data_IF_016835877326
#
_entry.id   IF_016835877326
#
_cell.length_a   1.000
_cell.length_b   1.000
_cell.length_c   1.000
_cell.angle_alpha   90.00
_cell.angle_beta   90.00
_cell.angle_gamma   90.00
#
_symmetry.space_group_name_H-M   'P 1'
#
loop_
_entity.id
_entity.type
_entity.pdbx_description
1 polymer ?
#
# COMPACT_ATOMS: atom_id res chain seq x y z
N UNK A 1 8.94 -16.73 -3.89
CA UNK A 1 7.81 -16.27 -3.33
C UNK A 1 8.18 -14.73 -2.86
N UNK A 2 7.51 -13.27 -3.08
CA UNK A 2 8.52 -12.25 -3.15
C UNK A 2 8.59 -12.17 -1.32
N UNK A 3 9.16 -10.87 -1.11
CA UNK A 3 9.91 -10.57 0.37
C UNK A 3 8.45 -9.31 0.47
N UNK A 4 7.85 -10.16 1.17
CA UNK A 4 6.80 -9.04 2.48
C UNK A 4 7.12 -9.22 3.62
N UNK A 5 7.92 -8.52 4.51
CA UNK A 5 8.10 -8.63 5.74
C UNK A 5 7.18 -7.79 6.13
N UNK A 6 6.79 -8.10 7.54
CA UNK A 6 6.32 -7.63 8.40
C UNK A 6 5.89 -6.41 8.71
N UNK A 7 7.51 -5.86 8.60
CA UNK A 7 7.65 -4.50 8.29
C UNK A 7 7.11 -3.65 7.50
N UNK A 8 7.08 -4.04 6.16
CA UNK A 8 6.73 -3.77 5.15
C UNK A 8 4.92 -3.16 4.81
N UNK A 9 4.36 -4.72 5.41
CA UNK A 9 2.99 -4.88 5.57
C UNK A 9 2.68 -3.46 6.32
N UNK A 10 3.39 -3.39 7.69
CA UNK A 10 3.12 -2.29 8.97
C UNK A 10 3.08 -0.94 8.28
N UNK A 11 3.86 -0.83 7.55
CA UNK A 11 4.14 0.44 6.94
C UNK A 11 3.89 0.74 5.86
N UNK A 12 3.00 -0.14 5.04
CA UNK A 12 2.00 0.15 4.07
C UNK A 12 0.47 0.24 4.53
N UNK A 13 0.28 -0.26 5.65
CA UNK A 13 -0.96 0.07 6.45
C UNK A 13 -0.58 1.43 7.24
N UNK A 14 0.49 1.93 7.69
CA UNK A 14 0.28 3.35 8.18
C UNK A 14 0.36 4.40 6.89
N UNK A 15 1.28 3.91 5.99
CA UNK A 15 1.05 4.85 4.40
C UNK A 15 -0.98 4.92 4.18
N UNK A 16 -1.16 3.58 4.35
CA UNK A 16 -2.78 3.88 3.65
C UNK A 16 -3.53 4.70 4.63
N UNK A 17 -3.38 4.44 5.78
CA UNK A 17 -3.95 5.29 7.03
C UNK A 17 -3.66 6.47 6.70
N UNK A 18 -2.77 7.09 6.88
CA UNK A 18 -1.98 8.44 6.33
C UNK A 18 -2.79 9.02 5.37
N UNK A 19 -3.16 8.24 4.24
CA UNK A 19 -3.37 9.19 3.34
C UNK A 19 -4.92 8.90 2.97
N UNK A 20 -5.81 8.37 3.67
CA UNK A 20 -7.18 8.34 4.13
C UNK A 20 -7.91 7.89 2.68
N UNK A 21 -7.18 7.30 2.11
CA UNK A 21 -7.90 7.01 0.64
C UNK A 21 -7.93 6.01 0.67
N UNK A 22 -9.53 5.24 0.00
CA UNK A 22 -10.25 3.84 0.10
C UNK A 22 -9.14 3.11 -0.78
N UNK A 23 -8.96 2.09 -0.71
CA UNK A 23 -7.76 1.04 -1.33
C UNK A 23 -8.53 1.11 -3.06
N UNK A 24 -10.25 0.88 -3.10
CA UNK A 24 -10.72 0.84 -4.06
C UNK A 24 -10.70 2.08 -4.96
N UNK A 25 -10.53 3.59 -4.62
CA UNK A 25 -10.04 4.43 -5.41
C UNK A 25 -8.32 4.78 -5.61
N UNK A 26 -7.67 3.92 -4.56
CA UNK A 26 -6.22 4.44 -5.24
C UNK A 26 -6.22 3.58 -6.04
N UNK A 27 -6.58 2.24 -6.00
CA UNK A 27 -6.46 1.34 -7.58
C UNK A 27 -6.90 1.85 -8.80
N UNK A 28 -8.24 2.37 -8.46
CA UNK A 28 -8.69 3.12 -9.81
C UNK A 28 -8.17 4.21 -10.29
N UNK A 29 -7.55 4.97 -9.56
CA UNK A 29 -6.52 6.36 -9.97
C UNK A 29 -5.16 5.98 -9.78
N UNK A 30 -5.15 6.18 -11.21
CA UNK A 30 -3.07 4.98 -11.69
C UNK A 30 -2.33 6.42 -11.16
N UNK A 31 -2.72 7.46 -10.83
CA UNK A 31 -1.76 8.71 -10.55
C UNK A 31 -1.59 8.99 -8.94
N UNK A 32 -2.08 7.94 -8.56
CA UNK A 32 -2.70 8.23 -7.22
C UNK A 32 -1.82 7.17 -6.87
N UNK A 33 -1.81 6.23 -7.28
CA UNK A 33 -1.19 4.31 -7.05
C UNK A 33 0.22 4.78 -6.98
N UNK A 34 0.64 5.60 -8.25
CA UNK A 34 2.03 5.90 -8.76
C UNK A 34 2.33 6.46 -7.51
N UNK A 35 2.13 8.18 -6.71
CA UNK A 35 2.68 8.50 -5.62
C UNK A 35 2.52 8.01 -4.44
N UNK A 36 1.45 7.15 -4.49
CA UNK A 36 1.28 6.27 -2.87
C UNK A 36 2.65 5.25 -3.19
N UNK A 37 2.96 4.61 -4.15
CA UNK A 37 3.77 3.98 -4.60
C UNK A 37 5.38 4.48 -4.48
N UNK A 38 5.61 5.79 -4.99
CA UNK A 38 6.69 6.44 -4.69
C UNK A 38 6.86 6.72 -3.21
N UNK A 39 5.87 7.39 -2.31
CA UNK A 39 5.76 7.34 -1.32
C UNK A 39 5.79 6.19 -0.22
N UNK A 40 5.59 5.04 -0.61
CA UNK A 40 5.82 4.05 -0.02
C UNK A 40 7.32 3.59 -0.20
N UNK A 41 7.85 3.29 -1.19
CA UNK A 41 9.08 3.13 -1.35
C UNK A 41 10.28 4.11 -0.82
N UNK A 42 9.68 5.10 -0.88
CA UNK A 42 10.67 5.93 0.58
C UNK A 42 10.74 5.82 1.39
N UNK A 43 10.01 5.62 1.94
CA UNK A 43 9.63 5.33 3.86
C UNK A 43 10.14 3.72 3.81
N UNK A 44 10.31 2.67 3.26
CA UNK A 44 11.03 1.79 3.06
C UNK A 44 12.30 1.07 2.95
N UNK A 45 12.88 2.67 2.04
CA UNK A 45 14.37 2.57 2.19
C UNK A 45 14.96 1.90 0.57
N UNK A 46 15.61 2.25 0.14
CA UNK A 46 16.35 1.68 -1.18
C UNK A 46 17.01 -0.11 -1.03
N UNK A 47 16.44 -0.71 -0.22
CA UNK A 47 16.55 -2.20 -0.40
C UNK A 47 15.66 -3.06 -1.62
N UNK A 48 14.68 -2.13 -1.26
CA UNK A 48 13.33 -3.05 -1.60
C UNK A 48 12.87 -2.09 -2.65
N UNK A 49 12.13 -2.41 -4.20
CA UNK A 49 11.45 -1.35 -4.80
C UNK A 49 10.16 -1.96 -4.87
N UNK A 50 9.01 -1.27 -4.56
CA UNK A 50 7.51 -2.15 -5.16
C UNK A 50 7.13 -1.00 -6.30
N UNK A 51 6.65 -1.94 -7.08
CA UNK A 51 5.91 -1.59 -8.05
C UNK A 51 4.21 -1.27 -8.03
N UNK A 52 3.46 -0.22 -8.19
CA UNK A 52 2.21 0.23 -8.49
C UNK A 52 1.41 -0.78 -8.48
N UNK A 53 1.79 -2.07 -9.22
CA UNK A 53 0.79 -3.09 -9.50
C UNK A 53 1.17 -4.07 -8.54
N UNK A 54 2.40 -4.22 -7.51
CA UNK A 54 2.29 -5.41 -6.33
C UNK A 54 1.52 -4.43 -5.36
N UNK A 55 1.62 -3.04 -5.69
CA UNK A 55 0.89 -2.78 -4.15
C UNK A 55 -0.08 -2.68 -4.13
N UNK A 56 -0.69 -2.33 -5.60
CA UNK A 56 -2.54 -2.81 -5.76
C UNK A 56 -2.83 -4.38 -4.95
N UNK A 57 -2.12 -4.76 -6.11
CA UNK A 57 -2.18 -6.43 -5.31
C UNK A 57 -2.21 -6.80 -3.85
N UNK A 58 -1.42 -5.89 -3.26
CA UNK A 58 -1.47 -6.07 -1.59
C UNK A 58 -2.42 -5.33 -1.31
N UNK A 59 -2.94 -4.34 -1.40
CA UNK A 59 -3.75 -3.61 -0.78
C UNK A 59 -5.02 -4.27 -0.70
N UNK A 60 -5.45 -5.55 -2.22
CA UNK A 60 -6.59 -5.55 -2.77
C UNK A 60 -6.59 -6.74 -1.57
N UNK A 61 -5.52 -7.46 -1.61
CA UNK A 61 -5.67 -8.84 -0.74
C UNK A 61 -5.45 -8.23 0.64
N UNK A 62 -5.29 -7.46 1.29
CA UNK A 62 -4.96 -7.32 2.43
C UNK A 62 -6.31 -6.83 2.84
N UNK A 63 -7.36 -6.15 1.96
CA UNK A 63 -8.86 -5.50 2.29
C UNK A 63 -9.29 -6.34 2.08
N UNK A 64 -9.22 -7.86 1.42
CA UNK A 64 -10.07 -8.92 1.31
C UNK A 64 -9.71 -10.11 2.37
N UNK A 65 -8.42 -10.14 2.76
CA UNK A 65 -8.40 -10.56 4.01
C UNK A 65 -8.75 -9.85 5.54
N UNK A 66 -9.64 -8.70 5.44
CA UNK A 66 -10.00 -7.98 6.42
C UNK A 66 -8.63 -7.37 7.46
N UNK A 67 -7.41 -7.56 7.08
CA UNK A 67 -6.67 -7.20 7.89
C UNK A 67 -5.90 -5.27 7.18
N UNK A 68 -6.73 -5.15 6.55
CA UNK A 68 -6.33 -3.25 5.48
C UNK A 68 -7.49 -2.54 7.25
N UNK A 69 -6.87 -1.99 7.96
CA UNK A 69 -7.34 -0.98 8.11
C UNK A 69 -8.69 -0.36 8.11
N UNK A 70 -9.72 -0.26 8.70
CA UNK A 70 -11.17 0.17 8.47
C UNK A 70 -10.80 2.01 8.70
N UNK A 71 -10.55 2.66 7.25
CA UNK A 71 -10.44 3.97 7.14
C UNK A 71 -11.50 4.94 8.49
N UNK A 72 -11.60 5.88 9.08
CA UNK A 72 -12.44 6.24 9.42
C UNK A 72 -13.10 7.84 8.94
N UNK A 73 -14.33 7.21 8.78
CA UNK A 73 -14.93 8.67 8.60
C UNK A 73 -15.17 9.45 9.93
#
# INVERSE_FOLDING_TARGET
MGKWGNNEIEKLKSLYQENNVPSDQLVKNKIALDSFTTSFNARIGTDVEFNSEEIADRLFKLRKSGKLPRLRR
#
